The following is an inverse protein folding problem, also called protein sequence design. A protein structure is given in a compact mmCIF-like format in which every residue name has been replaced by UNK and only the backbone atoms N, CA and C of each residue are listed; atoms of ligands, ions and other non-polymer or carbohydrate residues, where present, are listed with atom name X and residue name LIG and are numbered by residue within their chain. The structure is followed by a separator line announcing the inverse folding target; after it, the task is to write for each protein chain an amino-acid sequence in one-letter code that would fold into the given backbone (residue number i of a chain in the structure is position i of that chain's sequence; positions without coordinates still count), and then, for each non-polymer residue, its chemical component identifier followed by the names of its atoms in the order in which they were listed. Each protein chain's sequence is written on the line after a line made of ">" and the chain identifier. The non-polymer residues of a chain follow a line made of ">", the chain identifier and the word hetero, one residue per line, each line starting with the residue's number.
data_IF_809741678155
#
_entry.id   IF_809741678155
#
_cell.length_a   1.000
_cell.length_b   1.000
_cell.length_c   1.000
_cell.angle_alpha   90.00
_cell.angle_beta   90.00
_cell.angle_gamma   90.00
#
_symmetry.space_group_name_H-M   'P 1'
#
loop_
_entity.id
_entity.type
_entity.pdbx_description
1 polymer ?
#
# COMPACT_ATOMS: atom_id res chain seq x y z
N UNK A 1 1.99 -8.55 21.47
CA UNK A 1 2.46 -8.75 22.74
C UNK A 1 2.45 -9.54 23.92
N UNK A 2 3.23 -10.07 24.52
CA UNK A 2 2.96 -11.01 25.82
C UNK A 2 3.01 -9.93 26.72
N UNK A 3 1.82 -10.09 27.55
CA UNK A 3 1.68 -8.66 28.78
C UNK A 3 2.30 -9.70 29.79
N UNK A 4 2.28 -9.33 31.54
CA UNK A 4 3.44 -9.64 32.36
C UNK A 4 2.27 -11.03 32.72
N UNK A 5 1.24 -11.16 32.12
CA UNK A 5 0.44 -12.70 32.88
C UNK A 5 0.72 -13.88 31.85
N UNK A 6 1.50 -13.70 30.60
CA UNK A 6 1.57 -14.59 29.94
C UNK A 6 0.74 -14.67 28.55
N UNK A 7 -0.15 -13.52 29.08
CA UNK A 7 -1.77 -13.60 27.37
C UNK A 7 -1.19 -13.02 26.10
N UNK A 8 -1.13 -13.19 24.99
CA UNK A 8 -1.44 -12.24 23.41
C UNK A 8 -2.61 -11.01 23.73
N UNK A 9 -1.76 -10.48 23.88
CA UNK A 9 -2.73 -9.30 22.89
C UNK A 9 -1.86 -8.29 22.20
N UNK A 10 -3.07 -7.65 21.39
CA UNK A 10 -2.76 -6.36 20.39
C UNK A 10 -2.42 -5.02 20.87
N UNK A 11 -1.41 -4.47 20.01
CA UNK A 11 -0.77 -2.94 20.53
C UNK A 11 -1.60 -2.15 19.40
N UNK A 12 -2.20 -1.24 19.20
CA UNK A 12 -2.33 -0.24 18.34
C UNK A 12 -1.96 0.74 19.20
N UNK A 13 -0.87 2.01 18.42
CA UNK A 13 -0.42 2.96 18.25
C UNK A 13 -1.93 3.69 18.19
N UNK A 14 -2.37 4.64 19.25
CA UNK A 14 -3.11 5.64 18.99
C UNK A 14 -2.23 7.07 19.60
N UNK A 15 -2.21 8.62 18.60
CA UNK A 15 -1.58 9.90 19.33
C UNK A 15 -0.38 9.57 19.89
N UNK A 16 0.28 8.19 19.88
CA UNK A 16 1.62 8.60 20.02
C UNK A 16 1.07 7.25 21.59
N UNK A 17 0.33 6.96 22.24
CA UNK A 17 -0.10 5.97 23.16
C UNK A 17 -0.35 5.16 22.17
N UNK A 18 0.10 3.53 23.55
CA UNK A 18 -0.46 2.46 22.92
C UNK A 18 -1.05 1.71 23.66
N UNK A 19 -2.39 1.86 22.99
CA UNK A 19 -3.98 0.97 23.48
C UNK A 19 -3.23 -0.40 23.24
N UNK A 20 -4.20 -1.73 24.55
CA UNK A 20 -3.65 -3.10 24.49
C UNK A 20 -5.00 -3.74 24.28
N UNK A 21 -5.34 -4.34 23.47
CA UNK A 21 -6.54 -5.29 23.40
C UNK A 21 -6.25 -6.36 23.89
N UNK A 22 -7.25 -7.51 24.11
CA UNK A 22 -7.01 -8.79 24.11
C UNK A 22 -7.54 -9.18 22.58
N UNK A 23 -6.91 -10.17 22.08
CA UNK A 23 -6.97 -11.06 20.56
C UNK A 23 -7.98 -11.62 19.91
N UNK A 24 -9.54 -12.26 21.36
CA UNK A 24 -10.16 -12.19 21.19
C UNK A 24 -11.65 -11.34 20.72
N UNK A 25 -11.10 -9.95 20.72
CA UNK A 25 -12.11 -8.55 20.08
C UNK A 25 -11.94 -8.53 18.89
N UNK A 26 -10.28 -9.41 18.30
CA UNK A 26 -10.26 -8.61 17.14
C UNK A 26 -10.93 -9.57 15.89
N UNK A 27 -12.21 -9.78 15.79
CA UNK A 27 -13.46 -9.94 14.60
C UNK A 27 -12.64 -10.43 13.29
N UNK A 28 -12.48 -9.17 12.83
CA UNK A 28 -12.14 -9.19 11.32
C UNK A 28 -10.34 -8.94 11.10
N UNK A 29 -9.40 -9.61 11.60
CA UNK A 29 -8.54 -9.17 11.17
C UNK A 29 -7.91 -10.18 10.27
N UNK A 30 -6.75 -9.92 9.43
CA UNK A 30 -5.67 -10.53 8.45
C UNK A 30 -4.73 -9.81 8.81
N UNK A 31 -3.31 -11.01 8.67
CA UNK A 31 -2.49 -10.96 8.59
C UNK A 31 -1.60 -10.22 7.10
N UNK A 32 -1.13 -9.40 7.86
CA UNK A 32 -0.40 -8.45 6.23
C UNK A 32 1.07 -8.37 6.34
N UNK A 33 1.41 -9.21 5.33
CA UNK A 33 3.24 -8.88 5.04
C UNK A 33 2.75 -7.85 3.92
N UNK A 34 2.78 -7.49 3.23
CA UNK A 34 2.41 -7.10 2.11
C UNK A 34 0.95 -6.73 1.69
N UNK A 35 0.96 -4.87 1.17
CA UNK A 35 -0.35 -4.78 0.67
C UNK A 35 -0.38 -4.07 -0.97
N UNK A 36 -1.73 -4.02 -1.07
CA UNK A 36 -1.84 -2.89 -2.31
C UNK A 36 -1.69 -1.66 -2.24
N UNK A 37 -1.35 -1.31 -3.56
CA UNK A 37 -1.03 0.50 -3.49
C UNK A 37 -2.47 0.65 -3.25
N UNK A 38 -3.19 0.41 -3.44
CA UNK A 38 -4.71 0.92 -3.16
C UNK A 38 -4.87 1.17 -1.57
N UNK A 39 -4.58 -0.14 -0.59
CA UNK A 39 -4.78 -0.26 0.64
C UNK A 39 -3.93 0.23 1.47
N UNK A 40 -2.95 1.21 0.79
CA UNK A 40 -2.04 1.71 1.40
C UNK A 40 -2.23 3.53 1.33
N UNK A 41 -3.49 3.85 0.53
CA UNK A 41 -4.24 5.08 0.82
C UNK A 41 -4.10 5.43 2.03
N UNK A 42 -3.74 7.07 1.82
CA UNK A 42 -3.03 8.17 3.24
C UNK A 42 -2.40 7.48 4.01
N UNK A 43 -1.48 6.41 3.90
CA UNK A 43 -0.27 6.12 4.65
C UNK A 43 0.99 6.68 3.95
N UNK A 44 1.68 6.60 4.95
CA UNK A 44 3.30 6.61 4.21
C UNK A 44 4.44 5.87 5.29
N UNK A 45 5.42 5.47 4.33
CA UNK A 45 6.46 4.65 4.77
C UNK A 45 8.03 5.22 4.70
N UNK A 46 8.71 4.98 5.80
CA UNK A 46 10.24 5.39 5.36
C UNK A 46 10.73 4.69 4.05
N UNK A 47 10.26 3.49 4.55
CA UNK A 47 11.03 2.64 2.73
C UNK A 47 10.13 1.88 2.56
N UNK A 48 9.93 2.16 1.28
CA UNK A 48 8.78 0.86 0.60
C UNK A 48 9.41 -0.04 -0.57
N UNK A 49 9.28 -1.29 -0.43
CA UNK A 49 9.56 -2.30 -1.20
C UNK A 49 8.42 -2.19 -2.63
N UNK A 50 8.23 -1.92 -4.15
CA UNK A 50 7.12 -2.09 -4.72
C UNK A 50 7.48 -3.35 -5.48
N UNK A 51 6.50 -4.04 -5.87
CA UNK A 51 6.69 -5.08 -6.71
C UNK A 51 5.92 -4.82 -7.86
N UNK A 52 6.28 -4.99 -9.40
CA UNK A 52 5.73 -4.59 -10.32
C UNK A 52 4.88 -5.72 -11.06
N UNK A 53 3.68 -5.59 -11.22
CA UNK A 53 2.96 -6.32 -11.95
C UNK A 53 3.56 -6.95 -13.43
N UNK A 54 3.34 -7.48 -14.07
CA UNK A 54 3.71 -8.09 -14.94
C UNK A 54 3.12 -7.20 -16.11
N UNK A 55 4.11 -6.94 -17.40
CA UNK A 55 3.72 -5.95 -18.29
C UNK A 55 2.79 -5.59 -19.02
N UNK A 56 2.01 -6.84 -19.15
CA UNK A 56 0.27 -7.02 -19.88
C UNK A 56 -0.43 -6.65 -18.85
N UNK A 57 -0.46 -6.31 -17.35
CA UNK A 57 -0.98 -6.45 -16.39
C UNK A 57 -2.20 -4.90 -16.42
N UNK A 58 -3.24 -5.00 -16.59
CA UNK A 58 -3.87 -3.45 -17.14
C UNK A 58 -3.55 -2.42 -15.44
N UNK A 59 -3.09 -3.46 -14.60
CA UNK A 59 -3.04 -2.38 -13.13
C UNK A 59 -1.41 -1.62 -13.40
N UNK A 60 -0.41 -2.06 -14.38
CA UNK A 60 0.89 -1.17 -14.44
C UNK A 60 0.71 0.18 -15.20
N UNK A 61 0.56 1.33 -14.27
CA UNK A 61 0.08 2.49 -14.96
C UNK A 61 0.72 3.15 -14.36
N UNK A 62 1.15 4.42 -15.05
CA UNK A 62 1.87 5.42 -14.60
C UNK A 62 1.50 6.30 -13.08
N UNK A 63 0.05 6.39 -12.44
CA UNK A 63 -0.60 6.88 -11.28
C UNK A 63 -0.45 5.32 -10.08
N UNK A 64 -0.31 3.94 -10.69
CA UNK A 64 -0.42 3.28 -9.52
C UNK A 64 1.29 3.26 -9.15
N UNK A 65 2.19 3.40 -10.46
CA UNK A 65 3.41 3.69 -9.74
C UNK A 65 4.29 4.68 -9.38
N UNK A 66 3.41 6.29 -9.70
CA UNK A 66 3.49 7.52 -8.93
C UNK A 66 2.73 7.49 -7.79
N UNK A 67 1.64 6.68 -7.40
CA UNK A 67 1.12 6.54 -5.94
C UNK A 67 1.91 5.74 -4.98
N UNK A 68 2.19 4.44 -5.81
CA UNK A 68 3.72 3.79 -4.59
C UNK A 68 4.62 4.34 -4.02
N UNK A 69 5.37 5.07 -5.54
CA UNK A 69 6.40 5.89 -4.66
C UNK A 69 6.50 7.10 -3.82
N UNK A 70 5.12 8.03 -4.13
CA UNK A 70 4.90 8.56 -3.00
C UNK A 70 3.94 8.01 -1.59
N UNK A 71 4.16 6.65 -1.83
CA UNK A 71 4.47 6.48 -0.45
C UNK A 71 5.44 6.08 0.18
N UNK A 72 6.90 6.58 0.08
CA UNK A 72 8.31 6.35 0.45
C UNK A 72 8.20 7.33 0.60
N UNK A 73 8.81 7.57 2.34
CA UNK A 73 9.32 8.93 2.72
C UNK A 73 11.02 9.28 2.39
N UNK A 74 11.47 8.14 2.59
CA UNK A 74 13.34 8.33 2.22
C UNK A 74 13.51 6.92 1.09
N UNK A 75 12.66 6.40 1.01
CA UNK A 75 13.55 4.88 0.06
C UNK A 75 12.53 4.16 -0.68
N UNK A 76 12.73 3.77 -2.22
CA UNK A 76 12.02 3.02 -2.67
C UNK A 76 12.60 1.83 -3.60
N UNK A 77 12.49 0.56 -3.22
CA UNK A 77 13.28 -0.48 -3.83
C UNK A 77 12.42 -0.65 -4.47
N UNK A 78 12.22 -1.05 -5.67
CA UNK A 78 11.42 -1.59 -7.23
C UNK A 78 12.10 -2.81 -7.74
N UNK A 79 11.13 -3.60 -7.57
CA UNK A 79 11.64 -5.11 -7.68
C UNK A 79 10.34 -5.53 -8.72
N UNK A 80 11.21 -5.86 -10.31
CA UNK A 80 10.34 -6.38 -11.58
C UNK A 80 11.11 -5.83 -12.54
N UNK A 81 11.20 -6.63 -13.57
CA UNK A 81 11.75 -5.97 -15.14
C UNK A 81 11.74 -4.70 -15.46
N UNK A 82 13.07 -4.43 -16.11
CA UNK A 82 13.17 -2.45 -17.03
C UNK A 82 11.97 -2.21 -17.77
N UNK A 83 11.38 -3.22 -18.23
CA UNK A 83 10.25 -3.28 -19.38
C UNK A 83 9.07 -2.94 -18.89
N UNK A 84 8.71 -3.45 -17.67
CA UNK A 84 7.29 -3.03 -16.67
C UNK A 84 7.55 -1.62 -16.26
N UNK A 85 9.03 -1.75 -15.82
CA UNK A 85 9.23 0.00 -15.17
C UNK A 85 8.77 0.89 -16.28
N UNK A 86 9.20 0.57 -17.90
CA UNK A 86 9.41 1.58 -18.68
C UNK A 86 7.92 1.88 -18.91
N UNK A 87 7.02 0.60 -19.28
CA UNK A 87 6.17 0.68 -19.92
C UNK A 87 4.67 1.53 -18.46
N UNK A 88 5.02 0.90 -17.42
CA UNK A 88 4.82 1.62 -16.03
C UNK A 88 4.20 3.36 -16.52
N UNK A 89 5.61 3.72 -16.48
CA UNK A 89 6.02 5.53 -17.04
C UNK A 89 4.85 5.73 -18.16
N UNK A 90 5.15 5.17 -19.12
CA UNK A 90 4.52 5.39 -20.60
C UNK A 90 2.96 5.64 -20.41
N UNK A 91 2.34 4.37 -19.71
CA UNK A 91 0.72 4.17 -20.02
C UNK A 91 0.43 4.95 -18.89
N UNK A 92 -0.49 5.91 -19.18
CA UNK A 92 -1.25 6.64 -18.41
C UNK A 92 -2.92 6.07 -17.95
N UNK A 93 -3.44 6.27 -17.25
CA UNK A 93 -4.89 5.70 -16.31
C UNK A 93 -5.69 6.60 -17.73
N UNK A 94 -6.93 5.96 -18.35
CA UNK A 94 -7.50 6.14 -19.35
C UNK A 94 -8.86 5.95 -18.26
N UNK A 95 -9.69 7.62 -18.29
CA UNK A 95 -10.95 7.52 -17.29
C UNK A 95 -11.99 7.80 -18.23
N UNK A 96 -12.94 7.34 -18.54
CA UNK A 96 -14.03 7.62 -19.18
C UNK A 96 -15.02 8.04 -18.32
N UNK A 97 -15.04 9.65 -17.70
CA UNK A 97 -16.57 9.87 -17.28
C UNK A 97 -17.22 10.97 -17.64
N UNK A 98 -17.20 11.24 -18.97
CA UNK A 98 -18.08 12.19 -19.80
C UNK A 98 -18.06 13.58 -18.76
N UNK A 99 -17.36 13.84 -17.83
CA UNK A 99 -17.06 15.24 -17.62
C UNK A 99 -16.35 16.22 -18.53
N UNK A 100 -15.63 15.98 -19.06
CA UNK A 100 -14.86 16.28 -20.29
C UNK A 100 -15.98 17.00 -21.56
N UNK A 101 -16.99 16.20 -21.58
CA UNK A 101 -17.86 16.20 -22.75
C UNK A 101 -18.89 17.44 -22.81
N UNK A 102 -19.31 17.82 -21.76
CA UNK A 102 -20.54 18.68 -20.54
C UNK A 102 -19.92 19.61 -20.43
N UNK A 103 -19.52 20.69 -21.32
CA UNK A 103 -19.78 21.92 -21.47
C UNK A 103 -20.94 23.04 -22.01
#
# INVERSE_FOLDING_TARGET
>A
MIDAGGEARAAFRRDGELDLLPTNRLADVQTMHAMSVHRSQGSQFDRVTLILPPVDSPLLTRELLYTAVTRAKEHVRIVGTRDALAQAIERPVVRASGLRTRR
#
